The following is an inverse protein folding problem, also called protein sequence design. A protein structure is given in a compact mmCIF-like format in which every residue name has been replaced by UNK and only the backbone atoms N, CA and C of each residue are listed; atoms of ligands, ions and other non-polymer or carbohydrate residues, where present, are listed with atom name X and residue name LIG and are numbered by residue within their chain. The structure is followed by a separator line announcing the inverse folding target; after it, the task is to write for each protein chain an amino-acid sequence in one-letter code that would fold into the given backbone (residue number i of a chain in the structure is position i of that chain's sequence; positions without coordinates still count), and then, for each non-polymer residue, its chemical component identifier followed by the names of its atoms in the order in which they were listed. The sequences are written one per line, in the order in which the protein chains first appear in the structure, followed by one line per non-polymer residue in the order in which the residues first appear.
data_IF_183507976702
#
_entry.id   IF_183507976702
#
_cell.length_a   1.000
_cell.length_b   1.000
_cell.length_c   1.000
_cell.angle_alpha   90.00
_cell.angle_beta   90.00
_cell.angle_gamma   90.00
#
_symmetry.space_group_name_H-M   'P 1'
#
loop_
_entity.id
_entity.type
_entity.pdbx_description
1 polymer ?
#
# COMPACT_ATOMS: atom_id res chain seq x y z
N UNK A 1 -15.73 -0.81 18.55
CA UNK A 1 -15.25 -0.45 18.72
C UNK A 1 -14.47 -1.26 17.68
N UNK A 2 -14.61 -1.33 17.34
CA UNK A 2 -13.46 -2.40 16.89
C UNK A 2 -13.10 -2.17 15.62
N UNK A 3 -13.76 -1.35 15.23
CA UNK A 3 -13.11 -1.59 13.83
C UNK A 3 -11.75 -0.81 13.60
N UNK A 4 -10.94 -0.09 14.50
CA UNK A 4 -9.90 0.33 14.66
C UNK A 4 -8.68 0.20 14.42
N UNK A 5 -8.62 -1.57 14.01
CA UNK A 5 -7.51 -1.91 13.91
C UNK A 5 -7.44 -2.02 12.22
N UNK A 6 -8.39 -1.78 11.64
CA UNK A 6 -7.92 -1.60 10.12
C UNK A 6 -7.44 -0.29 9.95
N UNK A 7 -8.06 0.75 10.64
CA UNK A 7 -7.00 2.28 10.81
C UNK A 7 -5.70 1.48 10.91
N UNK A 8 -5.83 1.29 12.16
CA UNK A 8 -4.42 1.47 12.67
C UNK A 8 -3.23 0.75 11.90
N UNK A 9 -3.77 0.08 10.86
CA UNK A 9 -2.82 -0.44 9.55
C UNK A 9 -2.93 0.25 8.82
N UNK A 10 -3.68 1.14 8.59
CA UNK A 10 -3.56 2.52 7.15
C UNK A 10 -3.05 2.88 7.26
N UNK A 11 -1.92 3.10 5.52
CA UNK A 11 -1.12 3.97 5.41
C UNK A 11 -1.32 4.85 3.91
N UNK A 12 -0.69 5.98 3.92
CA UNK A 12 -0.95 6.42 2.64
C UNK A 12 0.71 6.53 2.09
N UNK A 13 1.08 6.64 1.21
CA UNK A 13 2.33 6.86 0.37
C UNK A 13 2.15 7.03 -1.54
N UNK A 14 3.11 6.82 -2.05
CA UNK A 14 3.09 7.19 -3.33
C UNK A 14 4.12 6.08 -4.02
N UNK A 15 3.72 5.73 -4.96
CA UNK A 15 4.42 4.80 -5.72
C UNK A 15 5.56 4.93 -6.71
N UNK A 16 6.54 4.57 -6.02
CA UNK A 16 7.92 5.19 -6.88
C UNK A 16 8.72 3.81 -7.64
N UNK A 17 7.79 2.43 -7.64
CA UNK A 17 8.45 1.56 -9.10
C UNK A 17 7.80 0.73 -9.34
N UNK A 18 6.96 0.11 -10.26
CA UNK A 18 6.35 -0.99 -11.24
C UNK A 18 7.43 -2.08 -11.00
N UNK A 19 6.79 -3.21 -10.27
CA UNK A 19 8.06 -4.06 -10.46
C UNK A 19 7.40 -5.03 -10.90
N UNK A 20 8.01 -6.55 -11.37
CA UNK A 20 7.31 -7.41 -12.21
C UNK A 20 6.41 -8.31 -11.09
N UNK A 21 5.20 -9.26 -11.67
CA UNK A 21 4.62 -9.90 -10.89
C UNK A 21 3.34 -8.97 -10.34
N UNK A 22 3.19 -7.83 -10.81
CA UNK A 22 2.08 -6.82 -10.25
C UNK A 22 2.40 -6.43 -9.05
N UNK A 23 3.64 -6.45 -8.61
CA UNK A 23 3.97 -5.44 -7.47
C UNK A 23 4.52 -4.34 -7.35
N UNK A 24 4.43 -3.38 -6.09
CA UNK A 24 4.58 -2.11 -6.54
C UNK A 24 5.58 -1.73 -5.40
N UNK A 25 6.77 -0.27 -5.45
CA UNK A 25 6.74 -0.53 -4.24
C UNK A 25 6.56 1.35 -3.95
N UNK A 26 6.62 1.25 -2.94
CA UNK A 26 5.27 2.40 -2.14
C UNK A 26 6.18 3.06 -1.22
N UNK A 27 6.43 4.54 -1.04
CA UNK A 27 7.26 5.39 -0.50
C UNK A 27 5.96 5.84 0.23
N UNK A 28 6.40 5.41 2.13
CA UNK A 28 5.11 5.72 2.81
C UNK A 28 5.24 7.49 3.07
N UNK A 29 4.27 8.19 2.81
CA UNK A 29 4.51 9.36 4.07
C UNK A 29 4.58 9.96 4.58
N UNK A 30 4.22 8.82 5.89
CA UNK A 30 4.62 8.94 7.00
C UNK A 30 5.31 7.35 7.40
N UNK A 31 6.63 7.23 7.49
CA UNK A 31 7.14 5.94 7.56
C UNK A 31 7.36 5.72 9.15
N UNK A 32 7.45 4.37 9.36
CA UNK A 32 7.31 4.06 10.99
C UNK A 32 9.04 4.53 11.22
N UNK A 33 9.35 4.93 12.74
CA UNK A 33 10.37 5.13 13.15
C UNK A 33 11.49 4.09 13.03
N UNK A 34 12.48 4.39 12.90
CA UNK A 34 13.24 3.44 12.46
C UNK A 34 13.59 2.93 11.45
N UNK A 35 12.55 3.15 10.89
CA UNK A 35 12.57 2.12 9.55
C UNK A 35 12.51 2.83 8.41
N UNK A 36 12.69 1.65 6.85
CA UNK A 36 12.86 2.58 6.20
C UNK A 36 11.53 2.88 5.44
N UNK A 37 11.22 4.04 4.31
CA UNK A 37 10.29 4.49 3.75
C UNK A 37 9.50 3.91 2.91
N UNK A 38 10.09 2.80 2.92
CA UNK A 38 9.38 2.02 1.58
C UNK A 38 9.30 0.55 1.65
N UNK A 39 8.01 -0.09 0.96
CA UNK A 39 7.39 -1.08 1.36
C UNK A 39 6.96 -2.01 -0.17
N UNK A 40 6.87 -2.90 0.14
CA UNK A 40 6.98 -3.77 -1.62
C UNK A 40 4.64 -3.84 -0.98
N UNK A 41 4.46 -3.87 -2.14
CA UNK A 41 3.15 -3.49 -2.02
C UNK A 41 2.22 -4.20 -2.97
N UNK A 42 0.84 -5.02 -3.06
CA UNK A 42 0.18 -5.86 -4.11
C UNK A 42 -1.08 -4.92 -4.20
N UNK A 43 -2.11 -4.58 -5.11
CA UNK A 43 -3.10 -4.49 -5.35
C UNK A 43 -3.70 -5.25 -4.52
N UNK A 44 -5.46 -4.89 -3.91
CA UNK A 44 -5.87 -5.74 -3.55
C UNK A 44 -6.96 -6.39 -4.46
N UNK A 45 -7.77 -7.48 -3.84
CA UNK A 45 -8.62 -8.15 -4.70
C UNK A 45 -9.65 -7.34 -5.35
N UNK A 46 -10.58 -6.36 -4.71
CA UNK A 46 -11.16 -5.48 -5.34
C UNK A 46 -10.60 -4.40 -6.44
N UNK A 47 -9.68 -3.69 -6.40
CA UNK A 47 -8.95 -3.09 -7.17
C UNK A 47 -8.46 -4.17 -8.89
N UNK A 48 -7.94 -5.36 -7.96
CA UNK A 48 -8.09 -5.97 -9.44
C UNK A 48 -9.42 -6.17 -9.91
N UNK A 49 -10.14 -6.81 -9.20
CA UNK A 49 -11.33 -6.90 -9.79
C UNK A 49 -12.26 -5.95 -10.89
N UNK A 50 -12.16 -4.34 -10.00
CA UNK A 50 -12.54 -3.56 -10.91
C UNK A 50 -11.43 -3.06 -11.89
N UNK A 51 -10.24 -3.43 -12.24
CA UNK A 51 -9.47 -3.18 -13.03
C UNK A 51 -8.83 -1.94 -13.12
N UNK A 52 -8.38 -1.17 -11.73
CA UNK A 52 -8.33 -0.33 -11.24
C UNK A 52 -6.84 -0.59 -11.19
N UNK A 53 -5.72 0.88 -12.70
CA UNK A 53 -4.81 0.72 -12.35
C UNK A 53 -3.91 1.58 -11.60
N UNK A 54 -2.68 1.25 -11.15
CA UNK A 54 -2.12 2.44 -10.66
C UNK A 54 -0.79 2.50 -11.03
N UNK A 55 0.08 3.72 -11.31
CA UNK A 55 1.23 4.34 -11.91
C UNK A 55 2.45 4.79 -11.08
N UNK A 56 3.30 4.89 -11.33
CA UNK A 56 4.52 5.60 -10.36
C UNK A 56 4.43 6.99 -10.76
N UNK A 57 4.06 7.32 -9.29
CA UNK A 57 3.89 8.49 -8.86
C UNK A 57 2.31 8.85 -8.21
N UNK A 58 1.63 7.87 -8.12
CA UNK A 58 0.21 7.80 -7.68
C UNK A 58 0.02 7.42 -6.17
N UNK A 59 -0.70 8.34 -5.37
CA UNK A 59 -0.66 8.68 -4.29
C UNK A 59 -1.64 7.52 -3.86
N UNK A 60 -1.80 6.58 -3.26
CA UNK A 60 -2.26 5.53 -2.70
C UNK A 60 -2.73 5.50 -1.32
N UNK A 61 -3.46 4.88 -0.90
CA UNK A 61 -3.85 3.99 0.27
C UNK A 61 -3.85 2.51 0.50
N UNK A 62 -2.94 2.21 1.22
CA UNK A 62 -2.75 0.93 1.44
C UNK A 62 -2.88 0.71 2.98
N UNK A 63 -3.12 -1.10 3.07
CA UNK A 63 -3.30 -1.24 4.21
C UNK A 63 -1.93 -2.43 4.70
N UNK A 64 -1.50 -2.38 5.30
CA UNK A 64 0.14 -2.98 6.40
C UNK A 64 -0.83 -4.26 6.59
N UNK A 65 0.10 -5.65 6.11
CA UNK A 65 -0.07 -6.86 6.99
C UNK A 65 0.47 -7.08 7.85
N UNK A 66 -0.13 -7.59 9.01
CA UNK A 66 0.76 -7.37 10.27
C UNK A 66 2.05 -8.42 10.85
N UNK A 67 1.72 -9.30 9.82
CA UNK A 67 2.86 -10.20 10.01
C UNK A 67 3.69 -10.26 8.95
N UNK A 68 3.68 -9.82 7.40
CA UNK A 68 3.66 -10.02 6.14
C UNK A 68 5.17 -9.24 6.10
N UNK A 69 5.42 -7.77 6.59
CA UNK A 69 6.13 -7.12 5.81
C UNK A 69 5.73 -6.34 4.55
N UNK A 70 4.86 -6.50 3.88
CA UNK A 70 4.11 -6.31 2.64
C UNK A 70 2.40 -4.78 3.03
N UNK A 71 2.70 -4.52 2.09
CA UNK A 71 1.22 -3.84 2.21
C UNK A 71 0.47 -3.90 1.42
N UNK A 72 -0.80 -3.70 1.12
CA UNK A 72 -1.73 -4.36 0.00
C UNK A 72 -2.60 -2.38 -0.07
N UNK A 73 -2.41 -2.14 -1.41
CA UNK A 73 -3.02 -1.10 -2.18
C UNK A 73 -4.62 -1.30 -2.31
N UNK A 74 -4.99 -0.43 -1.16
CA UNK A 74 -6.64 -0.48 -1.17
C UNK A 74 -7.57 0.19 -2.04
N UNK A 75 -6.98 2.03 -2.03
CA UNK A 75 -7.20 2.78 -2.98
C UNK A 75 -6.37 3.63 -3.72
N UNK A 76 -6.63 4.16 -4.67
CA UNK A 76 -6.09 5.24 -5.23
C UNK A 76 -6.85 6.40 -4.84
N UNK A 77 -5.86 7.08 -4.59
CA UNK A 77 -6.20 8.76 -4.30
C UNK A 77 -6.04 9.58 -5.20
#
# INVERSE_FOLDING_TARGET
MPQSKSSDLERTGVIVESLPNIMFRVKLDDPPAGGGGEILSYLSGKMRLHRIRVLVGDKVLLELEPYGGKARIIKRL
#
